data_IF_672396942298
#
_entry.id   IF_672396942298
#
_cell.length_a   1.000
_cell.length_b   1.000
_cell.length_c   1.000
_cell.angle_alpha   90.00
_cell.angle_beta   90.00
_cell.angle_gamma   90.00
#
_symmetry.space_group_name_H-M   'P 1'
#
loop_
_entity.id
_entity.type
_entity.pdbx_description
1 polymer ?
#
# COMPACT_ATOMS: atom_id res chain seq x y z
N UNK A 1 33.31 -19.30 18.59
CA UNK A 1 32.55 -18.42 18.39
C UNK A 1 33.08 -17.45 18.93
N UNK A 2 34.17 -17.57 19.57
CA UNK A 2 35.29 -16.25 19.86
C UNK A 2 35.94 -15.57 18.72
N UNK A 3 35.87 -15.82 17.19
CA UNK A 3 36.16 -14.82 16.13
C UNK A 3 35.03 -14.77 15.06
N UNK A 4 34.37 -14.26 15.74
CA UNK A 4 33.42 -13.64 14.83
C UNK A 4 32.95 -12.40 15.63
N UNK A 5 33.36 -11.84 16.75
CA UNK A 5 32.93 -10.57 17.44
C UNK A 5 34.52 -9.86 16.76
N UNK A 6 33.75 -8.68 16.49
CA UNK A 6 34.79 -7.27 15.86
C UNK A 6 35.00 -7.42 14.65
N UNK A 7 34.17 -8.36 13.70
CA UNK A 7 34.18 -7.72 11.67
C UNK A 7 32.50 -8.31 11.85
N UNK A 8 31.71 -8.58 12.58
CA UNK A 8 30.23 -8.51 11.92
C UNK A 8 29.46 -7.28 11.53
N UNK A 9 29.73 -6.03 11.69
CA UNK A 9 29.37 -4.28 10.91
C UNK A 9 30.15 -4.82 9.66
N UNK A 10 31.56 -4.82 9.31
CA UNK A 10 32.20 -4.86 8.13
C UNK A 10 31.53 -6.14 7.14
N UNK A 11 31.05 -7.20 7.78
CA UNK A 11 30.61 -7.89 6.58
C UNK A 11 29.14 -7.99 6.68
N UNK A 12 28.65 -7.32 7.62
CA UNK A 12 27.15 -7.22 6.82
C UNK A 12 27.16 -5.98 5.89
N UNK A 13 28.13 -5.01 5.10
CA UNK A 13 28.27 -4.72 3.98
C UNK A 13 28.43 -5.29 2.87
N UNK A 14 28.61 -6.91 3.34
CA UNK A 14 29.01 -7.59 1.22
C UNK A 14 27.97 -8.92 1.66
N UNK A 15 28.04 -8.93 0.24
CA UNK A 15 26.91 -10.45 -0.24
C UNK A 15 27.27 -11.16 0.72
N UNK A 16 28.27 -11.54 0.74
CA UNK A 16 28.35 -13.01 1.77
C UNK A 16 28.09 -12.47 3.13
N UNK A 17 29.17 -11.85 3.61
CA UNK A 17 28.40 -11.52 5.07
C UNK A 17 27.29 -11.19 5.73
N UNK A 18 26.89 -10.42 4.77
CA UNK A 18 25.16 -10.05 5.32
C UNK A 18 24.19 -11.96 5.08
N UNK A 19 24.68 -12.52 4.29
CA UNK A 19 23.68 -13.14 4.24
C UNK A 19 24.31 -14.44 5.15
N UNK A 20 25.46 -14.46 5.85
CA UNK A 20 25.87 -15.24 6.80
C UNK A 20 25.33 -14.74 8.03
N UNK A 21 24.87 -13.77 8.37
CA UNK A 21 24.67 -12.92 9.51
C UNK A 21 22.99 -12.91 9.56
N UNK A 22 22.23 -12.90 8.27
CA UNK A 22 20.84 -13.05 8.24
C UNK A 22 20.53 -14.63 8.70
N UNK A 23 21.27 -15.71 8.20
CA UNK A 23 20.43 -17.18 8.54
C UNK A 23 21.06 -17.63 9.89
N UNK A 24 22.38 -16.54 10.50
CA UNK A 24 22.67 -16.99 12.08
C UNK A 24 21.69 -15.98 12.52
N UNK A 25 21.22 -14.96 12.58
CA UNK A 25 20.48 -14.36 13.22
C UNK A 25 18.61 -15.20 13.75
N UNK A 26 18.69 -16.54 12.86
CA UNK A 26 17.14 -17.26 12.48
C UNK A 26 17.33 -18.56 13.68
N UNK A 27 18.66 -18.90 13.17
CA UNK A 27 18.68 -20.12 14.71
C UNK A 27 19.74 -19.68 15.72
N UNK A 28 20.23 -18.46 16.22
CA UNK A 28 20.84 -18.32 16.61
C UNK A 28 20.10 -18.04 18.36
N UNK A 29 21.13 -18.56 19.23
CA UNK A 29 20.67 -18.20 21.00
C UNK A 29 20.57 -16.99 21.33
N UNK A 30 19.03 -16.66 22.04
CA UNK A 30 18.84 -14.99 23.05
C UNK A 30 20.26 -14.50 22.97
N UNK A 31 21.26 -14.96 23.49
CA UNK A 31 22.74 -14.34 24.11
C UNK A 31 23.37 -14.20 22.82
N UNK A 32 23.57 -14.91 21.78
CA UNK A 32 24.36 -14.85 20.61
C UNK A 32 23.69 -13.63 20.00
N UNK A 33 22.30 -13.28 19.55
CA UNK A 33 21.31 -12.89 19.01
C UNK A 33 21.79 -11.31 19.43
N UNK A 34 21.85 -11.15 21.05
CA UNK A 34 22.60 -9.45 21.92
C UNK A 34 23.37 -9.42 21.51
N UNK A 35 24.93 -10.04 21.22
CA UNK A 35 26.17 -9.66 20.84
C UNK A 35 25.83 -9.49 19.66
N UNK A 36 25.06 -10.08 18.45
CA UNK A 36 25.33 -9.58 16.83
C UNK A 36 24.80 -7.96 17.32
N UNK A 37 23.28 -7.87 18.05
CA UNK A 37 22.58 -6.55 18.06
C UNK A 37 23.61 -5.96 18.49
N UNK A 38 24.24 -5.46 19.37
CA UNK A 38 25.13 -4.81 20.43
C UNK A 38 26.31 -4.66 19.68
N UNK A 39 27.21 -5.92 18.51
CA UNK A 39 27.85 -4.97 17.61
C UNK A 39 27.33 -4.04 16.18
N UNK A 40 26.23 -4.67 15.76
CA UNK A 40 25.56 -4.03 14.47
C UNK A 40 24.81 -2.97 14.94
N UNK A 41 24.23 -2.80 16.51
CA UNK A 41 23.81 -0.91 16.59
C UNK A 41 24.37 -0.05 16.51
N UNK A 42 25.58 0.44 16.77
CA UNK A 42 26.28 1.56 16.27
C UNK A 42 26.05 2.04 14.57
N UNK A 43 26.30 1.17 13.79
CA UNK A 43 26.24 1.06 12.29
C UNK A 43 24.99 1.00 11.78
N UNK A 44 23.74 0.66 12.33
CA UNK A 44 22.40 0.47 12.41
C UNK A 44 21.97 1.20 11.03
N UNK A 45 22.08 3.34 11.15
CA UNK A 45 21.45 3.61 10.37
C UNK A 45 22.15 3.73 8.91
N UNK A 46 23.12 3.45 8.69
CA UNK A 46 23.86 3.44 7.89
C UNK A 46 23.76 2.10 7.35
N UNK A 47 23.83 1.06 7.82
CA UNK A 47 23.32 -0.22 7.03
C UNK A 47 21.81 -0.62 6.91
N UNK A 48 21.13 0.27 7.43
CA UNK A 48 19.11 0.38 6.76
C UNK A 48 19.46 0.94 5.66
N UNK A 49 20.25 1.73 5.00
CA UNK A 49 19.75 2.25 3.43
C UNK A 49 21.45 1.50 2.71
N UNK A 50 21.82 0.65 2.90
CA UNK A 50 22.89 -0.05 2.62
C UNK A 50 22.06 -1.33 1.49
N UNK A 51 22.79 -1.81 0.37
CA UNK A 51 22.72 -2.52 -0.48
C UNK A 51 22.50 -4.13 -0.25
N UNK A 52 23.05 -4.09 1.34
CA UNK A 52 23.26 -5.81 2.02
C UNK A 52 22.74 -5.60 3.38
N UNK A 53 23.27 -4.51 4.10
CA UNK A 53 22.86 -4.28 5.18
C UNK A 53 21.96 -4.07 5.51
N UNK A 54 20.45 -3.65 4.82
CA UNK A 54 19.34 -3.12 4.65
C UNK A 54 18.77 -4.40 5.61
N UNK A 55 19.34 -5.77 5.19
CA UNK A 55 18.69 -7.02 5.51
C UNK A 55 18.98 -7.72 6.47
N UNK A 56 20.05 -7.40 6.97
CA UNK A 56 20.06 -7.60 8.73
C UNK A 56 19.36 -6.95 9.60
N UNK A 57 19.45 -5.63 9.73
CA UNK A 57 18.56 -4.72 9.96
C UNK A 57 16.76 -5.20 10.31
N UNK A 58 16.72 -5.61 8.85
CA UNK A 58 15.19 -6.36 9.04
C UNK A 58 15.51 -7.72 9.37
N UNK A 59 16.36 -8.45 9.79
CA UNK A 59 16.44 -10.12 10.84
C UNK A 59 16.76 -9.42 11.75
N UNK A 60 16.98 -8.18 12.74
CA UNK A 60 17.27 -8.43 13.95
C UNK A 60 15.73 -7.18 14.80
N UNK A 61 15.05 -6.76 13.49
CA UNK A 61 13.67 -6.40 13.58
C UNK A 61 12.43 -7.33 13.88
N UNK A 62 12.93 -8.20 13.26
CA UNK A 62 11.89 -9.40 13.16
C UNK A 62 12.52 -10.54 14.22
N UNK A 63 13.92 -10.99 14.42
CA UNK A 63 14.30 -11.72 15.42
C UNK A 63 14.55 -11.15 16.96
N UNK A 64 14.68 -10.16 16.87
CA UNK A 64 14.96 -9.30 17.85
C UNK A 64 13.68 -9.39 18.80
N UNK A 65 14.41 -9.21 20.33
CA UNK A 65 13.46 -8.68 21.60
C UNK A 65 12.59 -8.02 21.51
N UNK A 66 11.14 -6.96 21.70
CA UNK A 66 10.52 -5.81 21.70
C UNK A 66 11.56 -4.86 22.35
N UNK A 67 12.24 -4.69 23.15
CA UNK A 67 13.21 -3.51 23.71
C UNK A 67 14.07 -3.14 22.35
N UNK A 68 14.76 -4.72 21.87
CA UNK A 68 15.89 -4.54 20.68
C UNK A 68 15.35 -4.14 19.04
N UNK A 69 14.13 -4.24 19.14
CA UNK A 69 13.18 -3.33 17.93
C UNK A 69 12.96 -2.36 18.54
N UNK A 70 12.84 -1.37 19.86
CA UNK A 70 12.13 -0.54 19.88
C UNK A 70 13.62 0.70 19.67
N UNK A 71 14.73 0.22 20.54
CA UNK A 71 15.79 0.57 19.99
C UNK A 71 16.37 1.05 18.93
N UNK A 72 16.14 0.01 17.66
CA UNK A 72 16.21 0.22 16.71
C UNK A 72 15.86 1.28 15.52
N UNK A 73 14.21 1.05 15.99
CA UNK A 73 12.89 2.08 15.74
C UNK A 73 13.46 3.53 15.70
N UNK A 74 13.97 3.53 17.67
CA UNK A 74 14.49 4.68 18.26
C UNK A 74 15.97 5.37 16.98
N UNK A 75 16.47 4.58 16.12
CA UNK A 75 17.54 4.71 14.94
C UNK A 75 17.02 5.53 13.90
N UNK A 76 15.79 5.31 13.31
CA UNK A 76 14.80 5.79 12.76
C UNK A 76 14.22 7.35 12.67
N UNK A 77 14.08 7.33 13.98
CA UNK A 77 13.34 8.70 14.57
C UNK A 77 14.06 10.23 13.76
N UNK A 78 13.28 10.90 13.55
CA UNK A 78 13.71 12.27 12.97
C UNK A 78 14.47 12.06 10.96
N UNK A 79 14.24 10.66 10.64
CA UNK A 79 14.69 10.22 9.83
C UNK A 79 13.47 9.60 8.37
N UNK A 80 12.66 9.49 9.28
CA UNK A 80 11.47 8.38 8.77
C UNK A 80 11.22 8.43 7.37
N UNK A 81 10.82 9.94 6.66
CA UNK A 81 10.95 10.78 5.50
C UNK A 81 11.87 9.73 4.50
N UNK A 82 13.30 10.36 4.87
CA UNK A 82 14.12 9.99 4.00
C UNK A 82 14.36 8.71 3.85
N UNK A 83 14.04 7.81 4.90
CA UNK A 83 14.73 5.90 4.95
C UNK A 83 13.26 5.74 3.78
N UNK A 84 12.28 6.03 4.27
CA UNK A 84 11.23 5.49 3.12
C UNK A 84 11.06 5.92 1.74
N UNK A 85 11.41 7.01 1.54
CA UNK A 85 11.97 7.06 0.40
C UNK A 85 13.39 6.92 -0.74
N UNK A 86 14.25 6.20 0.22
CA UNK A 86 15.00 5.41 -0.33
C UNK A 86 14.96 3.98 -0.30
N UNK A 87 15.58 3.38 -1.62
CA UNK A 87 15.28 2.18 -1.94
C UNK A 87 15.02 0.81 -1.04
N UNK A 88 16.23 0.86 -0.22
CA UNK A 88 16.80 -0.01 0.85
C UNK A 88 16.10 0.50 2.00
N UNK A 89 15.98 1.95 2.84
CA UNK A 89 15.40 1.99 3.64
C UNK A 89 14.17 1.79 4.22
N UNK A 90 13.22 1.80 2.86
CA UNK A 90 12.11 1.86 2.68
C UNK A 90 11.38 0.83 3.28
N UNK A 91 12.17 -0.59 2.91
CA UNK A 91 12.27 -1.79 3.04
C UNK A 91 12.38 -2.19 4.79
N UNK A 92 13.45 -1.22 5.39
CA UNK A 92 13.65 -1.16 6.77
C UNK A 92 12.59 -0.71 7.46
N UNK A 93 12.16 0.48 7.28
CA UNK A 93 10.71 1.10 7.87
C UNK A 93 9.45 0.08 7.31
N UNK A 94 9.22 -0.40 6.23
CA UNK A 94 8.15 -1.30 6.40
C UNK A 94 8.38 -2.56 7.21
N UNK A 95 9.58 -2.70 7.64
CA UNK A 95 9.44 -3.69 8.12
C UNK A 95 9.33 -3.74 9.85
N UNK A 96 9.93 -2.35 10.17
CA UNK A 96 9.73 -1.50 11.50
C UNK A 96 8.47 -1.23 11.51
N UNK A 97 7.66 -0.82 10.81
CA UNK A 97 6.23 -0.90 11.29
C UNK A 97 5.54 -2.29 11.48
N UNK A 98 6.14 -3.13 10.96
CA UNK A 98 5.09 -4.75 11.19
C UNK A 98 5.69 -5.29 12.24
N UNK A 99 6.93 -5.17 13.06
CA UNK A 99 7.10 -5.83 13.74
C UNK A 99 7.51 -5.16 15.73
N UNK A 100 7.56 -3.85 15.71
CA UNK A 100 7.66 -2.68 16.48
C UNK A 100 6.33 -2.05 17.67
N UNK A 101 5.97 -2.31 18.43
CA UNK A 101 4.64 -2.22 19.12
C UNK A 101 4.10 -1.00 19.04
N UNK A 102 3.04 -1.01 18.99
CA UNK A 102 1.88 0.10 18.39
C UNK A 102 2.41 1.37 18.85
N UNK A 103 2.57 1.78 20.14
CA UNK A 103 3.31 2.77 20.61
C UNK A 103 4.58 3.51 20.00
N UNK A 104 5.24 2.53 19.38
CA UNK A 104 6.86 2.72 19.19
C UNK A 104 6.18 3.25 17.36
N UNK A 105 5.36 2.03 16.29
CA UNK A 105 5.19 2.34 14.95
C UNK A 105 4.24 4.00 15.26
N UNK A 106 3.31 4.41 16.05
CA UNK A 106 2.75 5.75 16.13
C UNK A 106 3.38 6.98 15.87
N UNK A 107 4.93 6.39 16.71
CA UNK A 107 6.06 7.74 16.51
C UNK A 107 6.48 7.93 15.14
N UNK A 108 6.75 6.82 14.45
CA UNK A 108 7.34 6.50 13.64
C UNK A 108 6.67 7.01 12.06
N UNK A 109 5.28 6.62 12.45
CA UNK A 109 4.12 6.74 11.55
C UNK A 109 3.72 8.14 11.56
N UNK A 110 3.61 8.94 12.76
CA UNK A 110 3.38 10.57 12.59
C UNK A 110 4.31 11.30 12.31
N UNK A 111 6.10 11.22 11.82
CA UNK A 111 6.96 11.59 11.19
C UNK A 111 6.49 11.80 9.25
N UNK A 112 5.48 11.15 8.92
CA UNK A 112 5.18 10.99 7.86
C UNK A 112 4.22 12.64 7.35
N UNK A 113 2.85 12.67 8.63
CA UNK A 113 2.14 13.81 8.59
C UNK A 113 1.83 14.36 7.59
N UNK A 114 3.21 15.51 7.50
CA UNK A 114 3.01 16.37 6.09
C UNK A 114 3.67 16.25 5.15
N UNK A 115 4.02 14.86 4.62
CA UNK A 115 4.25 13.81 3.30
C UNK A 115 3.93 13.00 3.03
N UNK A 116 2.38 12.92 3.17
CA UNK A 116 1.42 11.77 2.40
C UNK A 116 1.47 11.86 1.09
N UNK A 117 1.47 13.11 0.37
CA UNK A 117 1.17 12.83 -0.77
C UNK A 117 1.96 13.01 -1.64
N UNK A 118 3.20 13.26 -0.93
CA UNK A 118 5.11 12.89 -1.86
C UNK A 118 5.15 11.48 -1.50
N UNK A 119 4.90 11.20 0.09
CA UNK A 119 5.11 9.96 -0.13
C UNK A 119 4.67 8.60 -0.97
N UNK A 120 3.41 9.10 -1.12
CA UNK A 120 1.95 8.50 -1.90
C UNK A 120 2.75 8.52 -3.33
N UNK A 121 3.41 9.22 -4.12
CA UNK A 121 3.58 9.75 -5.10
C UNK A 121 5.16 8.89 -5.55
N UNK A 122 5.90 8.54 -4.45
CA UNK A 122 7.23 8.03 -4.65
C UNK A 122 7.07 6.60 -5.11
N UNK A 123 7.68 6.07 -5.58
CA UNK A 123 8.12 4.72 -6.04
C UNK A 123 8.43 3.34 -5.29
N UNK A 124 9.17 4.47 -3.55
CA UNK A 124 9.67 3.65 -2.42
C UNK A 124 8.09 3.79 -1.56
N UNK A 125 8.14 5.17 -1.35
CA UNK A 125 7.49 5.62 0.02
C UNK A 125 5.85 5.04 -0.32
N UNK A 126 5.33 5.06 -1.50
CA UNK A 126 4.19 4.38 -1.49
C UNK A 126 3.49 3.24 -0.79
N UNK A 127 4.96 2.31 -0.71
CA UNK A 127 4.55 1.21 0.02
C UNK A 127 4.95 1.11 1.49
N UNK A 128 6.03 2.22 1.94
CA UNK A 128 5.26 2.47 3.32
C UNK A 128 4.03 3.19 3.85
N UNK A 129 3.73 4.10 3.21
CA UNK A 129 2.32 4.37 3.35
C UNK A 129 0.69 3.37 3.12
N UNK A 130 1.45 2.49 2.10
CA UNK A 130 0.46 1.07 2.29
C UNK A 130 0.59 0.49 3.71
N UNK A 131 1.63 0.24 4.29
CA UNK A 131 2.16 -0.39 5.63
C UNK A 131 1.62 0.20 6.80
N UNK A 132 1.62 1.75 6.69
CA UNK A 132 0.99 2.60 7.77
C UNK A 132 -0.71 2.32 7.15
N UNK A 133 -0.98 1.65 6.48
CA UNK A 133 -2.54 1.88 6.50
C UNK A 133 -2.95 0.49 6.70
N UNK A 134 -2.04 -0.60 6.99
CA UNK A 134 -2.27 -1.92 6.72
C UNK A 134 -2.58 -2.54 8.56
N UNK A 135 -1.29 -1.70 9.03
CA UNK A 135 -0.87 -1.87 10.29
C UNK A 135 -1.45 -0.92 11.56
N UNK A 136 -1.11 0.02 11.01
CA UNK A 136 -1.70 1.35 11.97
C UNK A 136 -3.13 1.27 12.75
N UNK A 137 -3.29 1.45 14.28
CA UNK A 137 -4.85 1.67 14.82
C UNK A 137 -5.41 2.80 13.78
N UNK A 138 -6.71 3.01 13.56
CA UNK A 138 -7.25 3.64 13.05
C UNK A 138 -7.21 5.18 13.35
N UNK A 139 -6.87 5.21 14.67
CA UNK A 139 -6.68 6.87 14.64
C UNK A 139 -5.24 7.21 14.45
N UNK A 140 -4.39 6.48 14.53
CA UNK A 140 -2.89 6.46 13.96
C UNK A 140 -2.89 6.96 12.20
N UNK A 141 -3.48 6.46 11.82
CA UNK A 141 -3.59 5.97 9.85
C UNK A 141 -4.79 7.17 9.74
N UNK A 142 -5.30 8.24 10.73
CA UNK A 142 -6.73 9.09 10.06
C UNK A 142 -5.87 9.87 8.85
N UNK A 143 -5.03 10.85 9.72
CA UNK A 143 -4.34 11.66 8.62
C UNK A 143 -3.80 11.50 7.26
N UNK A 144 -3.66 10.16 6.81
CA UNK A 144 -3.36 9.33 5.71
C UNK A 144 -4.87 9.75 4.72
N UNK A 145 -5.93 9.28 5.54
CA UNK A 145 -6.75 9.01 4.98
C UNK A 145 -7.37 10.58 4.64
N UNK A 146 -7.34 11.46 5.72
CA UNK A 146 -7.48 13.04 5.23
C UNK A 146 -7.15 13.39 4.26
N UNK A 147 -5.88 12.98 3.98
CA UNK A 147 -4.81 13.40 3.08
C UNK A 147 -5.39 13.24 1.38
N UNK A 148 -5.94 12.39 1.17
CA UNK A 148 -6.62 11.48 0.12
C UNK A 148 -7.65 12.54 -0.28
N UNK A 149 -8.66 13.15 0.82
CA UNK A 149 -9.63 13.53 0.84
C UNK A 149 -9.74 14.94 -0.77
N UNK A 150 -10.49 15.24 -1.47
CA UNK A 150 -10.80 16.16 -2.32
C UNK A 150 -10.01 15.73 -3.92
N UNK A 151 -8.67 14.83 -3.55
CA UNK A 151 -8.18 14.40 -4.37
C UNK A 151 -8.01 12.27 -5.00
N UNK A 152 -9.17 12.18 -4.40
CA UNK A 152 -9.19 10.80 -4.31
C UNK A 152 -9.57 9.79 -5.74
N UNK A 153 -9.70 10.49 -6.45
CA UNK A 153 -9.89 10.36 -7.68
C UNK A 153 -8.79 10.30 -8.75
N UNK A 154 -8.12 11.89 -8.41
CA UNK A 154 -6.50 11.56 -9.28
C UNK A 154 -5.35 10.89 -8.25
N UNK A 155 -5.50 10.55 -7.18
CA UNK A 155 -4.70 9.08 -6.35
C UNK A 155 -4.46 8.16 -7.17
N UNK A 156 -6.34 7.58 -7.14
CA UNK A 156 -7.20 6.45 -7.72
C UNK A 156 -6.56 6.21 -9.19
N UNK A 157 -5.67 7.19 -10.37
CA UNK A 157 -5.96 7.17 -11.51
C UNK A 157 -3.97 6.84 -11.26
N UNK A 158 -3.26 7.51 -10.28
CA UNK A 158 -1.76 7.65 -10.11
C UNK A 158 -1.32 5.76 -10.08
N UNK A 159 -0.57 5.47 -10.70
CA UNK A 159 0.21 4.18 -10.67
C UNK A 159 0.68 3.35 -9.49
N UNK A 160 0.76 4.55 -8.28
CA UNK A 160 1.02 4.28 -7.01
C UNK A 160 -0.09 4.29 -5.89
N UNK A 161 -1.01 5.53 -6.55
CA UNK A 161 -1.59 5.76 -5.46
C UNK A 161 -3.27 4.99 -5.21
N UNK A 162 -3.14 4.57 -6.62
CA UNK A 162 -4.69 3.66 -7.06
C UNK A 162 -4.41 2.08 -5.77
N UNK A 163 -2.78 1.83 -5.28
CA UNK A 163 -2.59 0.86 -4.46
C UNK A 163 -2.73 1.52 -3.16
N UNK A 164 -2.40 2.41 -2.72
CA UNK A 164 -2.99 2.77 -1.44
C UNK A 164 -4.08 3.69 -1.09
N UNK A 165 -5.41 3.61 -1.96
CA UNK A 165 -6.04 3.84 -2.12
C UNK A 165 -7.09 2.55 -1.62
N UNK A 166 -6.71 1.73 -2.36
CA UNK A 166 -7.36 0.28 -2.13
C UNK A 166 -6.74 -0.19 -0.66
N UNK A 167 -5.80 0.21 -0.56
CA UNK A 167 -5.24 -0.58 0.89
C UNK A 167 -6.63 0.29 2.32
N UNK A 168 -6.18 1.84 1.57
CA UNK A 168 -7.26 2.28 2.66
C UNK A 168 -9.18 2.15 3.03
N UNK A 169 -9.40 1.54 1.34
CA UNK A 169 -10.45 0.80 1.02
C UNK A 169 -10.86 -0.39 2.02
N UNK A 170 -9.79 -0.81 2.24
CA UNK A 170 -9.85 -2.42 2.89
C UNK A 170 -9.75 -2.48 3.93
N UNK A 171 -8.54 -1.65 4.67
CA UNK A 171 -8.48 -1.79 6.44
C UNK A 171 -8.70 -0.38 7.10
N UNK A 172 -9.37 0.27 6.66
CA UNK A 172 -10.08 1.97 7.03
C UNK A 172 -11.74 1.05 7.35
N UNK A 173 -12.27 1.91 8.56
CA UNK A 173 -13.72 1.80 9.21
C UNK A 173 -14.38 2.52 7.47
N UNK A 174 -16.13 2.22 7.81
CA UNK A 174 -16.75 2.68 6.95
C UNK A 174 -16.92 4.13 7.15
N UNK A 175 -16.94 4.49 8.02
CA UNK A 175 -16.66 5.78 8.42
C UNK A 175 -15.62 6.84 7.68
N UNK A 176 -14.73 6.15 7.65
CA UNK A 176 -13.00 6.78 7.23
C UNK A 176 -13.33 6.85 5.90
N UNK A 177 -13.92 5.66 5.28
CA UNK A 177 -13.54 5.66 3.47
C UNK A 177 -14.64 6.63 3.05
N UNK A 178 -16.00 6.69 3.94
CA UNK A 178 -17.30 7.35 3.29
C UNK A 178 -17.35 8.58 2.33
N UNK A 179 -16.34 9.76 2.73
CA UNK A 179 -16.27 10.56 2.01
C UNK A 179 -15.24 10.24 0.41
N UNK A 180 -14.05 9.29 0.71
CA UNK A 180 -13.86 9.02 -0.48
C UNK A 180 -14.11 8.22 -1.46
N UNK A 181 -14.88 7.36 -0.75
CA UNK A 181 -16.19 6.73 -1.77
C UNK A 181 -17.13 7.17 -2.23
N UNK A 182 -17.94 8.70 -1.60
CA UNK A 182 -18.73 9.25 -2.06
C UNK A 182 -17.37 10.16 -3.53
N UNK A 183 -16.20 10.98 -3.04
CA UNK A 183 -15.88 11.44 -4.29
C UNK A 183 -15.05 10.78 -5.82
N UNK A 184 -14.88 9.50 -5.29
CA UNK A 184 -15.09 8.50 -6.25
C UNK A 184 -16.51 8.20 -7.11
N UNK A 185 -17.35 7.73 -6.56
CA UNK A 185 -18.49 7.49 -7.17
C UNK A 185 -19.16 9.29 -8.05
N UNK A 186 -18.56 10.40 -8.00
CA UNK A 186 -19.09 11.33 -8.76
C UNK A 186 -18.39 11.13 -10.11
N UNK A 187 -17.23 10.42 -10.02
CA UNK A 187 -16.23 10.72 -11.34
C UNK A 187 -15.99 9.18 -11.81
N UNK A 188 -17.33 8.42 -11.83
CA UNK A 188 -16.95 7.29 -12.48
C UNK A 188 -16.45 6.98 -13.79
N UNK A 189 -17.02 8.04 -14.98
CA UNK A 189 -16.81 8.13 -16.22
C UNK A 189 -15.04 8.21 -16.56
N UNK A 190 -14.62 8.74 -15.34
CA UNK A 190 -13.02 9.14 -15.53
C UNK A 190 -12.22 7.68 -15.00
N UNK A 191 -13.26 7.42 -13.65
CA UNK A 191 -12.18 6.50 -13.24
C UNK A 191 -12.24 4.92 -14.25
N UNK A 192 -12.94 4.03 -14.43
CA UNK A 192 -13.44 3.11 -15.06
C UNK A 192 -12.65 3.20 -16.37
N UNK A 193 -12.37 3.87 -16.85
CA UNK A 193 -11.80 4.12 -18.31
C UNK A 193 -10.32 4.33 -18.00
N UNK A 194 -9.85 4.58 -16.63
CA UNK A 194 -8.51 4.94 -16.25
C UNK A 194 -7.83 3.34 -16.50
N UNK A 195 -6.12 3.60 -16.72
CA UNK A 195 -5.51 2.25 -16.87
C UNK A 195 -5.53 1.80 -15.06
N UNK A 196 -5.05 2.43 -14.36
CA UNK A 196 -5.05 2.36 -13.24
C UNK A 196 -6.54 2.20 -12.17
N UNK A 197 -7.32 3.32 -12.62
CA UNK A 197 -8.48 3.75 -11.73
C UNK A 197 -8.99 2.53 -11.33
N UNK A 198 -9.50 1.85 -12.66
CA UNK A 198 -10.61 0.84 -13.28
C UNK A 198 -10.47 -0.02 -12.40
N UNK A 199 -9.10 -0.59 -11.73
CA UNK A 199 -8.83 -1.31 -10.11
C UNK A 199 -9.65 -0.98 -9.21
N UNK A 200 -9.69 0.57 -8.55
CA UNK A 200 -10.41 0.43 -7.61
C UNK A 200 -11.97 0.51 -7.85
N UNK A 201 -12.19 0.91 -9.47
CA UNK A 201 -13.94 0.56 -9.63
C UNK A 201 -14.16 -0.61 -9.05
N UNK A 202 -13.11 -1.62 -9.76
CA UNK A 202 -13.36 -3.39 -9.48
C UNK A 202 -13.57 -3.67 -7.83
N UNK A 203 -12.53 -3.08 -7.11
CA UNK A 203 -12.39 -3.03 -5.66
C UNK A 203 -13.98 -2.49 -4.85
N UNK A 204 -14.25 -1.31 -5.46
CA UNK A 204 -15.63 -1.37 -4.97
C UNK A 204 -17.17 -2.25 -4.92
N UNK A 205 -16.95 -2.76 -6.37
CA UNK A 205 -17.76 -3.71 -6.70
C UNK A 205 -17.83 -4.81 -5.88
N UNK A 206 -16.31 -5.42 -6.01
CA UNK A 206 -16.25 -6.72 -5.02
C UNK A 206 -16.68 -6.28 -3.19
N UNK A 207 -15.51 -5.25 -2.78
CA UNK A 207 -15.53 -5.52 -1.34
C UNK A 207 -16.46 -3.94 -0.74
N UNK A 208 -16.61 -3.35 -1.56
CA UNK A 208 -17.77 -2.22 -1.83
C UNK A 208 -19.04 -2.29 -0.69
N UNK A 209 -19.83 -1.58 0.07
CA UNK A 209 -21.23 -1.42 0.56
C UNK A 209 -21.91 -2.01 -0.78
N UNK A 210 -23.27 -2.30 -0.15
CA UNK A 210 -24.47 -2.60 -1.17
C UNK A 210 -24.67 -1.52 -1.71
N UNK A 211 -24.60 -0.11 -1.64
CA UNK A 211 -25.30 0.91 -1.89
C UNK A 211 -23.75 1.80 -3.12
N UNK A 212 -22.79 1.23 -2.64
CA UNK A 212 -21.90 1.39 -3.30
C UNK A 212 -21.69 1.16 -4.67
N UNK A 213 -21.73 -0.58 -4.48
CA UNK A 213 -21.99 -1.65 -5.70
C UNK A 213 -23.66 -1.53 -6.72
N UNK A 214 -24.86 -0.94 -6.06
CA UNK A 214 -25.74 -0.55 -6.65
C UNK A 214 -25.22 0.78 -7.38
N UNK A 215 -24.49 1.54 -7.19
CA UNK A 215 -24.08 3.02 -7.97
C UNK A 215 -23.62 2.47 -9.09
N UNK A 216 -22.53 1.69 -8.77
CA UNK A 216 -21.36 1.57 -10.19
C UNK A 216 -22.35 0.71 -10.71
N UNK A 217 -23.03 -0.11 -10.82
CA UNK A 217 -23.77 -1.17 -11.37
C UNK A 217 -25.66 -0.22 -12.44
N UNK A 218 -25.62 0.88 -11.71
CA UNK A 218 -26.30 1.57 -12.14
C UNK A 218 -25.90 2.63 -12.87
N UNK A 219 -24.60 3.26 -12.90
CA UNK A 219 -24.00 3.73 -13.98
C UNK A 219 -23.47 2.74 -14.98
N UNK A 220 -23.55 1.74 -15.13
CA UNK A 220 -23.18 1.23 -16.19
C UNK A 220 -23.82 0.91 -17.05
N UNK A 221 -25.50 1.07 -16.29
CA UNK A 221 -26.33 1.04 -17.50
C UNK A 221 -26.74 1.82 -18.49
N UNK A 222 -27.39 2.03 -19.86
CA UNK A 222 -27.15 2.50 -20.95
C UNK A 222 -25.67 2.56 -21.87
N UNK A 223 -24.93 2.49 -20.85
CA UNK A 223 -23.11 2.69 -21.12
C UNK A 223 -22.48 1.28 -21.60
N UNK A 224 -23.07 -0.02 -20.98
CA UNK A 224 -22.60 -1.04 -20.99
C UNK A 224 -21.65 -1.69 -22.62
N UNK A 225 -22.58 -1.71 -23.54
CA UNK A 225 -22.06 -2.04 -24.80
C UNK A 225 -20.44 -1.27 -25.40
N UNK A 226 -20.91 0.28 -25.14
CA UNK A 226 -19.88 1.27 -25.21
C UNK A 226 -18.50 1.26 -24.43
N UNK A 227 -18.65 0.54 -23.10
CA UNK A 227 -17.72 0.33 -21.69
C UNK A 227 -17.28 -1.12 -22.19
N UNK A 228 -17.85 -1.95 -22.85
CA UNK A 228 -17.23 -3.41 -22.56
C UNK A 228 -15.97 -3.29 -24.28
N UNK A 229 -16.45 -2.26 -24.62
CA UNK A 229 -15.37 -2.25 -26.13
C UNK A 229 -13.82 -1.65 -25.58
N UNK A 230 -14.11 -1.30 -24.34
CA UNK A 230 -12.77 -0.05 -23.58
C UNK A 230 -11.82 -1.37 -23.07
N UNK A 231 -10.47 -0.51 -23.29
CA UNK A 231 -9.47 -1.95 -22.77
C UNK A 231 -9.86 -2.25 -21.43
N UNK A 232 -9.91 -1.18 -20.59
CA UNK A 232 -9.98 -1.00 -18.99
C UNK A 232 -11.48 -0.88 -18.39
N UNK A 233 -12.49 -0.10 -19.30
CA UNK A 233 -13.41 -0.34 -18.41
C UNK A 233 -14.73 -1.77 -18.94
N UNK A 234 -14.01 -2.70 -19.49
CA UNK A 234 -15.03 -3.86 -20.24
C UNK A 234 -14.64 -4.65 -18.63
N UNK A 235 -13.48 -5.05 -17.69
CA UNK A 235 -12.89 -5.56 -17.09
C UNK A 235 -14.22 -5.14 -15.63
N UNK A 236 -14.23 -3.58 -15.27
CA UNK A 236 -15.60 -3.09 -14.72
C UNK A 236 -17.01 -3.47 -15.17
N UNK A 237 -16.98 -3.33 -16.17
CA UNK A 237 -18.50 -4.04 -17.17
C UNK A 237 -18.51 -5.70 -16.66
N UNK A 238 -18.20 -6.48 -16.43
CA UNK A 238 -17.75 -7.88 -16.26
C UNK A 238 -18.24 -8.06 -14.92
N UNK A 239 -17.60 -7.11 -13.94
CA UNK A 239 -17.83 -7.27 -12.23
C UNK A 239 -18.95 -6.17 -12.07
N UNK A 240 -19.66 -5.58 -12.55
CA UNK A 240 -20.68 -4.69 -12.81
C UNK A 240 -22.24 -6.25 -13.22
N UNK A 241 -21.76 -6.91 -14.12
CA UNK A 241 -22.71 -8.39 -14.69
C UNK A 241 -22.40 -9.34 -13.54
N UNK A 242 -21.44 -9.50 -12.76
CA UNK A 242 -21.26 -10.39 -11.74
C UNK A 242 -21.91 -9.97 -10.57
N UNK A 243 -21.95 -8.63 -10.44
CA UNK A 243 -22.33 -8.78 -8.97
C UNK A 243 -23.89 -7.59 -9.13
N UNK A 244 -24.40 -7.84 -10.14
CA UNK A 244 -25.93 -6.94 -10.64
C UNK A 244 -27.45 -8.22 -10.24
N UNK A 245 -28.21 -7.84 -9.47
CA UNK A 245 -29.08 -8.35 -9.18
C UNK A 245 -29.69 -9.32 -10.54
N UNK A 246 -30.26 -9.82 -10.62
CA UNK A 246 -31.31 -10.33 -11.91
C UNK A 246 -31.55 -9.26 -12.39
N UNK A 247 -32.89 -8.40 -11.80
CA UNK A 247 -33.97 -7.50 -12.83
C UNK A 247 -32.56 -6.90 -13.33
N UNK A 248 -31.64 -6.14 -12.77
CA UNK A 248 -29.97 -5.23 -13.39
C UNK A 248 -29.50 -6.19 -14.24
N UNK A 249 -29.36 -7.39 -14.53
CA UNK A 249 -28.70 -8.00 -15.45
C UNK A 249 -30.19 -8.06 -16.79
N UNK A 250 -31.52 -8.16 -16.57
CA UNK A 250 -31.99 -8.55 -17.33
C UNK A 250 -32.26 -6.54 -18.32
N UNK A 251 -31.96 -6.13 -17.54
CA UNK A 251 -31.58 -4.66 -17.98
C UNK A 251 -30.71 -4.09 -19.14
N UNK A 252 -29.47 -4.59 -18.79
CA UNK A 252 -28.03 -4.83 -19.54
C UNK A 252 -28.45 -6.24 -20.50
N UNK A 253 -29.31 -7.32 -20.37
CA UNK A 253 -29.45 -7.60 -21.73
C UNK A 253 -30.34 -7.46 -22.41
N UNK A 254 -31.64 -6.27 -22.44
CA UNK A 254 -32.13 -5.19 -23.37
C UNK A 254 -31.43 -4.37 -23.78
N UNK A 255 -30.14 -3.88 -23.47
CA UNK A 255 -29.79 -3.00 -23.90
C UNK A 255 -28.67 -3.42 -24.80
N UNK A 256 -28.36 -5.06 -24.87
CA UNK A 256 -27.61 -5.28 -25.74
C UNK A 256 -28.29 -6.43 -27.06
N UNK A 257 -29.04 -6.36 -26.82
CA UNK A 257 -30.45 -6.76 -27.54
C UNK A 257 -31.46 -5.75 -28.63
N UNK A 258 -30.73 -4.50 -28.05
CA UNK A 258 -31.73 -3.49 -29.00
C UNK A 258 -31.14 -3.23 -30.50
N UNK A 259 -31.73 -3.47 -31.25
CA UNK A 259 -31.03 -3.30 -32.58
C UNK A 259 -29.80 -2.36 -32.74
N UNK A 260 -28.59 -2.57 -33.37
CA UNK A 260 -27.26 -1.20 -33.78
C UNK A 260 -28.31 -0.09 -34.22
N UNK A 261 -29.16 0.62 -34.14
CA UNK A 261 -29.06 1.73 -34.98
C UNK A 261 -27.96 2.60 -35.15
N UNK A 262 -27.65 2.03 -36.75
CA UNK A 262 -26.12 2.89 -37.01
C UNK A 262 -26.12 4.39 -36.70
N UNK A 263 -25.62 4.44 -35.65
CA UNK A 263 -24.88 5.90 -35.62
C UNK A 263 -23.58 6.42 -36.94
N UNK A 264 -24.95 6.74 -37.86
CA UNK A 264 -23.49 6.77 -39.42
C UNK A 264 -23.28 8.65 -38.87
N UNK A 265 -23.05 8.86 -37.86
CA UNK A 265 -22.79 10.39 -38.41
C UNK A 265 -21.77 10.67 -37.05
N UNK A 266 -20.82 10.60 -37.26
CA UNK A 266 -19.18 10.85 -36.49
C UNK A 266 -17.92 10.23 -36.87
N UNK A 267 -18.12 10.79 -38.50
CA UNK A 267 -16.52 10.39 -39.44
C UNK A 267 -16.32 11.51 -40.55
N UNK A 268 -16.57 12.46 -39.67
CA UNK A 268 -15.98 13.99 -40.82
C UNK A 268 -15.16 15.11 -39.49
#
# INVERSE_FOLDING_TARGET
MQKMSNHLAEMAYSQHGSRMIQQHLQRCTPLDREAIFSEILPESEKLMTDVFGNYVIQKLLEFGSPDQRTVLAGKMKGNVLQLSMQTYGCRVVQRALETVPSDTAKILIQELHDHVIESVKDQNGNHVIQKCVEFAEPATKQFIVDAFRGQATFLSMHPYGCRVIQRILEHCSSRQVRPLVTELSVDLDRLVVDPFGNYVAQHMLEHGSLEDRTRLVAFARGKLLSLSQHKFASNVMEKCIEYSTDFERSQFLDETSLPITCCKKCWT
#
